data_IF_253090472268
#
_entry.id   IF_253090472268
#
_cell.length_a   1.000
_cell.length_b   1.000
_cell.length_c   1.000
_cell.angle_alpha   90.00
_cell.angle_beta   90.00
_cell.angle_gamma   90.00
#
_symmetry.space_group_name_H-M   'P 1'
#
loop_
_entity.id
_entity.type
_entity.pdbx_description
1 polymer ?
#
# COMPACT_ATOMS: atom_id res chain seq x y z
N UNK A 1 3.61 7.63 7.41
CA UNK A 1 3.32 7.54 5.93
C UNK A 1 4.14 6.55 5.32
N UNK A 2 2.82 5.71 4.68
CA UNK A 2 3.43 4.48 3.95
C UNK A 2 3.45 4.75 2.58
N UNK A 3 4.58 3.28 1.90
CA UNK A 3 4.52 3.60 0.31
C UNK A 3 3.45 2.95 -0.02
N UNK A 4 2.63 2.19 -1.08
CA UNK A 4 2.11 1.54 -1.45
C UNK A 4 2.15 1.05 -2.81
N UNK A 5 2.70 -0.10 -3.42
CA UNK A 5 2.63 -0.24 -4.88
C UNK A 5 1.87 -0.53 -5.27
N UNK A 6 0.74 -0.10 -6.23
CA UNK A 6 -0.47 -0.10 -7.16
C UNK A 6 -0.05 -1.31 -7.98
N UNK A 7 0.74 -2.49 -7.50
CA UNK A 7 1.19 -3.90 -8.47
C UNK A 7 2.22 -3.95 -9.07
N UNK A 8 2.22 -4.45 -10.28
CA UNK A 8 3.37 -4.61 -11.09
C UNK A 8 2.66 -3.41 -12.27
N UNK A 9 3.79 -2.39 -12.43
CA UNK A 9 3.65 -1.16 -13.39
C UNK A 9 2.44 -0.79 -13.09
N UNK A 10 2.09 -0.28 -11.93
CA UNK A 10 1.04 0.44 -11.35
C UNK A 10 -0.42 -0.08 -11.75
N UNK A 11 -0.40 -1.24 -11.90
CA UNK A 11 -1.99 -1.40 -12.74
C UNK A 11 -2.80 -1.67 -12.15
N UNK A 12 -3.17 -1.33 -11.06
CA UNK A 12 -3.85 -1.19 -9.53
C UNK A 12 -4.31 0.50 -9.38
N UNK A 13 -3.35 0.94 -10.28
CA UNK A 13 -3.46 2.88 -9.94
C UNK A 13 -4.66 3.40 -9.85
N UNK A 14 -5.25 3.11 -11.37
CA UNK A 14 -6.68 3.76 -11.30
C UNK A 14 -7.99 3.35 -10.53
N UNK A 15 -7.61 2.16 -10.06
CA UNK A 15 -8.77 1.36 -9.41
C UNK A 15 -8.15 1.82 -8.06
N UNK A 16 -7.62 2.09 -7.80
CA UNK A 16 -7.32 2.91 -6.44
C UNK A 16 -7.61 4.53 -6.33
N UNK A 17 -7.45 5.09 -7.37
CA UNK A 17 -7.50 6.77 -7.45
C UNK A 17 -9.32 6.63 -7.24
N UNK A 18 -9.85 6.34 -8.52
CA UNK A 18 -11.34 5.94 -8.73
C UNK A 18 -12.33 5.36 -7.72
N UNK A 19 -11.50 4.45 -7.11
CA UNK A 19 -12.25 3.71 -5.94
C UNK A 19 -12.26 4.32 -4.20
N UNK A 20 -11.13 5.02 -4.70
CA UNK A 20 -10.91 5.77 -3.14
C UNK A 20 -10.19 4.58 -1.83
N UNK A 21 -9.61 3.55 -2.58
CA UNK A 21 -8.93 2.63 -1.55
C UNK A 21 -7.70 2.70 -1.82
N UNK A 22 -7.20 1.40 -1.52
CA UNK A 22 -5.57 0.98 -1.33
C UNK A 22 -6.08 -0.51 -1.31
N UNK A 23 -5.67 -2.10 -1.71
CA UNK A 23 -5.66 -2.85 -2.03
C UNK A 23 -4.29 -3.64 -2.50
N UNK A 24 -4.26 -5.35 -1.73
CA UNK A 24 -3.74 -6.23 -2.41
C UNK A 24 -4.25 -7.49 -3.00
N UNK A 25 -3.65 -8.10 -4.10
CA UNK A 25 -3.77 -9.04 -4.37
C UNK A 25 -3.56 -10.19 -3.87
N UNK A 26 -4.34 -11.28 -2.88
CA UNK A 26 -3.95 -12.78 -2.29
C UNK A 26 -4.92 -13.42 -2.95
N UNK A 27 -4.55 -15.11 -2.39
CA UNK A 27 -5.76 -16.28 -2.52
C UNK A 27 -6.03 -16.35 -1.25
N UNK A 28 -5.46 -15.71 0.04
CA UNK A 28 -6.63 -15.46 1.12
C UNK A 28 -8.04 -15.00 1.06
N UNK A 29 -8.70 -16.07 1.36
CA UNK A 29 -10.14 -15.25 2.29
C UNK A 29 -9.93 -14.37 2.71
N UNK A 30 -11.43 -13.91 3.05
CA UNK A 30 -11.61 -12.99 4.30
C UNK A 30 -11.02 -12.83 5.52
N UNK A 31 -10.07 -12.43 5.83
CA UNK A 31 -9.36 -12.53 6.96
C UNK A 31 -9.32 -11.79 8.25
N UNK A 32 -10.91 -11.02 8.11
CA UNK A 32 -11.38 -9.80 9.22
C UNK A 32 -11.19 -10.99 10.56
N UNK A 33 -11.20 -12.31 10.96
CA UNK A 33 -11.23 -12.89 11.96
C UNK A 33 -9.67 -13.18 12.45
N UNK A 34 -8.98 -12.47 11.40
CA UNK A 34 -7.09 -12.99 11.79
C UNK A 34 -6.35 -11.94 13.09
N UNK A 35 -6.19 -12.14 14.15
CA UNK A 35 -6.06 -11.25 14.80
C UNK A 35 -4.43 -11.39 15.36
N UNK A 36 -3.60 -12.33 14.54
CA UNK A 36 -2.07 -11.97 15.25
C UNK A 36 -1.52 -12.15 13.46
N UNK A 37 -0.26 -12.23 13.51
CA UNK A 37 0.99 -12.00 12.39
C UNK A 37 1.06 -13.77 12.68
N UNK A 38 0.85 -14.70 13.98
CA UNK A 38 1.64 -16.06 14.38
C UNK A 38 -0.20 -17.22 13.08
N UNK A 39 -1.33 -16.42 13.39
CA UNK A 39 -2.43 -16.84 12.80
C UNK A 39 -2.33 -16.52 11.59
N UNK A 40 -1.79 -15.53 10.67
CA UNK A 40 -1.65 -15.29 9.01
C UNK A 40 -0.70 -16.32 8.64
N UNK A 41 0.22 -16.74 9.34
CA UNK A 41 1.35 -17.32 8.99
C UNK A 41 1.00 -18.63 8.89
N UNK A 42 0.08 -19.59 9.64
CA UNK A 42 -0.39 -20.72 9.82
C UNK A 42 -1.14 -21.11 8.56
N UNK A 43 -1.92 -20.06 8.70
CA UNK A 43 -3.10 -19.73 7.53
C UNK A 43 -2.39 -20.10 5.69
N UNK A 44 -1.20 -18.93 5.72
CA UNK A 44 -0.75 -19.40 4.81
C UNK A 44 0.34 -20.46 4.35
N UNK A 45 0.14 -21.26 5.38
CA UNK A 45 0.73 -22.69 4.76
C UNK A 45 -0.60 -23.47 4.32
N UNK A 46 -1.39 -23.35 4.31
CA UNK A 46 -2.81 -23.95 4.05
C UNK A 46 -3.25 -23.23 2.31
N UNK A 47 -2.99 -21.70 2.14
CA UNK A 47 -3.16 -21.56 1.71
C UNK A 47 -2.26 -21.20 -0.21
N UNK A 48 -1.17 -21.56 0.98
CA UNK A 48 0.01 -21.36 -0.25
C UNK A 48 1.23 -22.79 -0.05
N UNK A 49 0.73 -23.92 -0.18
CA UNK A 49 1.31 -24.92 0.39
C UNK A 49 2.63 -25.30 -0.22
N UNK A 50 2.17 -24.97 -1.93
CA UNK A 50 3.57 -24.94 -3.02
C UNK A 50 4.92 -23.92 -2.62
N UNK A 51 4.47 -22.71 -1.98
CA UNK A 51 5.40 -21.86 -1.78
C UNK A 51 6.93 -22.45 -0.87
N UNK A 52 7.60 -21.70 -1.17
CA UNK A 52 8.66 -22.18 0.43
C UNK A 52 8.45 -21.26 1.37
N UNK A 53 9.26 -21.28 2.22
CA UNK A 53 8.90 -20.75 3.92
C UNK A 53 9.37 -19.23 3.40
N UNK A 54 10.27 -18.95 2.90
CA UNK A 54 10.50 -17.47 2.59
C UNK A 54 9.88 -16.76 1.41
N UNK A 55 8.82 -17.07 1.02
CA UNK A 55 7.87 -16.25 0.12
C UNK A 55 6.22 -16.54 0.46
N UNK A 56 5.99 -17.43 1.49
CA UNK A 56 5.52 -16.90 2.52
C UNK A 56 5.37 -16.25 3.49
N UNK A 57 6.14 -16.18 3.88
CA UNK A 57 6.70 -14.85 4.96
C UNK A 57 6.54 -13.45 4.31
N UNK A 58 7.36 -13.45 3.02
CA UNK A 58 7.15 -11.83 2.12
C UNK A 58 5.65 -11.86 2.08
N UNK A 59 4.88 -12.74 1.59
CA UNK A 59 3.24 -12.86 1.47
C UNK A 59 2.16 -12.36 2.69
N UNK A 60 3.01 -12.96 4.01
CA UNK A 60 2.19 -12.75 5.28
C UNK A 60 3.17 -11.70 5.60
N UNK A 61 4.03 -11.07 5.41
CA UNK A 61 4.73 -9.48 5.87
C UNK A 61 3.71 -8.75 5.41
N UNK A 62 3.12 -8.38 3.47
CA UNK A 62 2.62 -7.40 2.85
C UNK A 62 1.48 -7.74 3.29
N UNK A 63 0.42 -8.48 3.81
CA UNK A 63 -0.90 -8.52 3.82
C UNK A 63 -0.79 -8.25 5.45
N UNK A 64 0.09 -8.57 6.25
CA UNK A 64 0.10 -8.25 7.34
C UNK A 64 0.50 -6.67 7.96
N UNK A 65 1.19 -6.00 6.90
CA UNK A 65 1.10 -4.84 7.28
C UNK A 65 -0.40 -4.27 7.14
N UNK A 66 -1.01 -4.33 5.88
CA UNK A 66 -2.86 -4.18 6.10
C UNK A 66 -3.53 -4.37 6.60
N UNK A 67 -3.13 -5.49 7.77
CA UNK A 67 -4.25 -5.97 8.62
C UNK A 67 -4.24 -5.15 9.89
N UNK A 68 -2.86 -5.18 10.15
CA UNK A 68 -1.97 -4.85 11.87
C UNK A 68 -1.11 -3.42 11.97
N UNK A 69 -0.61 -3.12 10.75
CA UNK A 69 0.90 -1.91 10.77
C UNK A 69 -0.37 -0.88 10.44
N UNK A 70 -1.47 -0.30 9.42
CA UNK A 70 -2.23 -0.07 8.99
C UNK A 70 -2.95 0.84 10.35
N UNK A 71 -3.19 2.45 10.59
CA UNK A 71 -4.13 2.32 11.60
C UNK A 71 -4.99 4.14 10.21
N UNK A 72 -5.97 4.30 10.78
CA UNK A 72 -7.15 5.43 10.68
C UNK A 72 -6.13 6.43 10.53
N UNK A 73 -6.26 7.60 9.81
CA UNK A 73 -5.20 8.51 9.81
C UNK A 73 -4.21 8.38 9.17
N UNK A 74 -3.54 7.08 9.13
CA UNK A 74 -2.05 6.93 8.43
C UNK A 74 -1.98 7.60 6.68
N UNK A 75 -1.04 8.42 6.47
CA UNK A 75 -0.47 9.05 5.27
C UNK A 75 -0.32 7.59 4.34
N UNK A 76 -0.94 7.78 3.20
CA UNK A 76 -0.33 6.58 2.03
C UNK A 76 -0.08 7.79 1.00
N UNK A 77 0.94 7.18 0.31
CA UNK A 77 1.50 7.13 -1.23
C UNK A 77 1.23 6.09 -1.80
N UNK A 78 0.79 6.52 -3.45
CA UNK A 78 0.97 5.30 -4.32
C UNK A 78 1.76 6.52 -5.75
N UNK A 79 2.42 5.56 -6.59
CA UNK A 79 2.71 6.31 -7.51
C UNK A 79 2.19 5.44 -8.72
N UNK A 80 2.05 6.26 -9.57
CA UNK A 80 2.20 6.28 -11.24
C UNK A 80 2.80 6.21 -12.05
N UNK A 81 3.20 5.08 -12.71
CA UNK A 81 4.06 5.59 -13.93
C UNK A 81 4.02 5.95 -15.11
N UNK A 82 2.76 5.78 -15.64
CA UNK A 82 2.28 6.62 -16.52
C UNK A 82 3.10 7.98 -16.71
N UNK A 83 1.98 8.40 -15.84
CA UNK A 83 2.22 10.29 -15.09
C UNK A 83 3.15 10.72 -14.49
N UNK A 84 3.71 9.67 -14.03
CA UNK A 84 5.43 10.16 -12.99
C UNK A 84 4.47 10.90 -11.73
N UNK A 85 3.35 10.57 -11.50
CA UNK A 85 3.14 11.26 -10.04
C UNK A 85 2.97 10.46 -9.15
N UNK A 86 2.99 11.11 -7.86
CA UNK A 86 2.41 10.55 -6.75
C UNK A 86 1.16 10.72 -6.13
N UNK A 87 0.11 10.00 -6.29
CA UNK A 87 -1.08 9.88 -5.19
C UNK A 87 -0.68 9.70 -3.69
N UNK A 88 -1.37 10.91 -3.06
CA UNK A 88 -1.17 10.77 -1.72
C UNK A 88 -3.01 11.32 -0.54
N UNK A 89 -2.72 10.48 0.01
CA UNK A 89 -4.24 10.32 0.44
C UNK A 89 -3.95 9.47 2.33
N UNK A 90 -5.00 9.84 3.10
CA UNK A 90 -5.46 8.82 4.15
C UNK A 90 -6.10 7.80 4.54
N UNK A 91 -5.58 6.98 4.93
CA UNK A 91 -6.60 5.61 5.45
C UNK A 91 -7.90 6.06 6.12
N UNK A 92 -9.50 5.44 5.98
CA UNK A 92 -10.36 5.93 7.03
C UNK A 92 -11.10 4.97 6.81
N UNK A 93 -10.93 3.61 6.92
CA UNK A 93 -11.07 2.68 7.51
C UNK A 93 -10.02 1.42 7.95
N UNK A 94 -10.77 0.71 8.93
CA UNK A 94 -10.20 -0.61 8.80
C UNK A 94 -10.53 -1.07 7.90
N UNK A 95 -9.06 -2.55 7.95
CA UNK A 95 -9.05 -3.60 7.02
C UNK A 95 -10.58 -4.06 6.56
N UNK A 96 -10.62 -4.44 5.32
CA UNK A 96 -12.07 -4.89 4.90
C UNK A 96 -11.57 -5.75 3.71
N UNK A 97 -12.31 -6.81 3.54
CA UNK A 97 -12.61 -7.96 2.14
C UNK A 97 -14.13 -7.64 1.41
N UNK A 98 -13.36 -7.00 0.11
CA UNK A 98 -14.16 -6.91 -0.26
C UNK A 98 -13.70 -7.95 -2.00
N UNK A 99 -14.77 -9.09 -1.85
CA UNK A 99 -14.80 -10.11 -2.98
C UNK A 99 -14.84 -9.87 -4.01
N UNK A 100 -14.70 -10.39 -5.12
CA UNK A 100 -15.08 -10.41 -6.18
C UNK A 100 -14.11 -9.10 -7.43
N UNK A 101 -12.80 -8.38 -6.75
CA UNK A 101 -11.90 -7.65 -7.03
C UNK A 101 -10.94 -8.06 -7.29
N UNK A 102 -9.64 -7.33 -8.16
CA UNK A 102 -8.55 -8.21 -8.37
C UNK A 102 -7.38 -7.64 -7.19
N UNK A 103 -7.60 -6.98 -6.31
CA UNK A 103 -7.19 -7.10 -5.02
C UNK A 103 -7.64 -6.41 -4.01
N UNK A 104 -8.70 -7.85 -3.10
CA UNK A 104 -9.99 -7.98 -2.56
C UNK A 104 -9.51 -7.31 -0.88
N UNK A 105 -8.36 -7.49 -0.70
CA UNK A 105 -8.10 -7.38 0.73
C UNK A 105 -7.90 -5.39 0.65
N UNK A 106 -8.71 -4.69 1.33
CA UNK A 106 -8.22 -3.12 1.10
C UNK A 106 -8.32 -2.17 2.39
N UNK A 107 -8.39 -1.29 2.51
CA UNK A 107 -8.96 -0.06 3.57
C UNK A 107 -9.19 0.77 2.28
N UNK A 108 -10.19 2.15 3.06
CA UNK A 108 -10.33 3.09 2.48
C UNK A 108 -9.96 3.75 2.21
N UNK A 109 -9.24 4.87 1.42
CA UNK A 109 -8.82 6.18 1.23
C UNK A 109 -9.91 7.31 1.67
N UNK A 110 -9.32 8.49 2.07
CA UNK A 110 -9.66 10.02 1.25
C UNK A 110 -8.23 10.68 0.66
N UNK A 111 -8.06 10.47 -0.42
CA UNK A 111 -6.86 10.91 -1.54
C UNK A 111 -7.85 12.58 -1.43
N UNK A 112 -6.37 13.04 -1.30
CA UNK A 112 -5.82 14.50 -0.84
C UNK A 112 -5.38 14.94 -1.91
N UNK A 113 -4.54 14.71 -2.53
CA UNK A 113 -3.92 14.90 -3.63
C UNK A 113 -3.08 14.60 -4.75
N UNK A 114 -2.25 15.38 -5.32
CA UNK A 114 -1.27 14.53 -6.30
C UNK A 114 0.21 15.48 -6.42
N UNK A 115 1.31 14.98 -6.35
CA UNK A 115 2.62 15.57 -6.80
C UNK A 115 3.07 15.14 -8.14
N UNK A 116 4.00 15.72 -8.76
CA UNK A 116 4.91 14.82 -9.62
C UNK A 116 5.82 14.53 -9.27
N UNK A 117 6.54 13.28 -9.54
CA UNK A 117 7.79 13.01 -9.40
C UNK A 117 9.23 13.47 -9.38
N UNK A 118 9.48 14.68 -10.32
CA UNK A 118 9.85 15.15 -11.04
C UNK A 118 10.68 16.39 -9.59
N UNK A 119 9.41 17.11 -9.01
CA UNK A 119 9.35 18.00 -8.29
C UNK A 119 10.29 17.59 -6.77
N UNK A 120 10.18 16.61 -6.14
CA UNK A 120 10.70 16.21 -5.47
C UNK A 120 12.46 15.83 -5.24
N UNK A 121 12.85 15.84 -4.41
CA UNK A 121 14.39 15.75 -3.87
C UNK A 121 15.00 14.64 -4.44
N UNK A 122 16.28 14.44 -5.31
CA UNK A 122 16.68 12.96 -5.91
C UNK A 122 16.64 12.09 -4.54
N UNK A 123 17.09 12.56 -3.43
CA UNK A 123 16.93 11.83 -2.46
C UNK A 123 15.95 10.94 -1.82
N UNK A 124 15.06 11.52 -1.79
CA UNK A 124 13.22 11.36 -1.22
C UNK A 124 13.08 10.30 -2.61
N UNK A 125 13.06 10.97 -4.19
CA UNK A 125 12.70 10.06 -5.22
C UNK A 125 13.52 8.71 -4.81
N UNK A 126 14.84 8.47 -4.49
CA UNK A 126 15.42 7.18 -4.80
C UNK A 126 15.07 6.51 -3.37
N UNK A 127 14.32 6.96 -1.99
CA UNK A 127 13.65 6.24 -1.10
C UNK A 127 12.00 5.97 -1.31
N UNK A 128 11.68 6.42 -2.33
CA UNK A 128 10.14 5.78 -2.70
C UNK A 128 10.37 4.98 -3.89
N UNK A 129 11.70 4.30 -4.83
CA UNK A 129 11.50 3.68 -5.67
C UNK A 129 12.38 2.12 -4.96
N UNK A 130 11.56 2.18 -3.69
CA UNK A 130 12.11 1.02 -3.13
C UNK A 130 11.25 -0.40 -3.54
N UNK A 131 12.39 -1.75 -3.50
CA UNK A 131 11.58 -2.76 -3.92
C UNK A 131 10.66 -3.54 -3.33
N UNK A 132 10.04 -3.18 -2.27
CA UNK A 132 9.18 -3.77 -1.35
C UNK A 132 7.55 -3.08 -1.89
N UNK A 133 6.43 -3.86 -1.93
CA UNK A 133 5.23 -4.09 -2.24
C UNK A 133 4.63 -2.59 -1.48
N UNK A 134 5.14 -2.82 0.09
CA UNK A 134 4.39 -2.05 1.21
C UNK A 134 5.67 -1.85 1.89
N UNK A 135 6.28 -0.02 2.48
CA UNK A 135 7.21 0.32 3.59
C UNK A 135 6.96 1.36 3.69
N UNK A 136 7.55 1.87 5.21
CA UNK A 136 7.01 3.06 6.10
C UNK A 136 7.92 3.79 5.53
N UNK A 137 8.22 4.99 4.86
CA UNK A 137 8.55 6.31 4.98
C UNK A 137 9.25 6.51 6.04
N UNK A 138 10.56 7.33 5.95
CA UNK A 138 11.13 7.72 7.05
C UNK A 138 10.55 9.51 7.36
N UNK A 139 10.25 9.90 8.01
CA UNK A 139 9.58 11.25 8.88
C UNK A 139 10.08 12.02 8.16
N UNK A 140 11.29 12.03 7.96
CA UNK A 140 11.98 13.25 6.81
C UNK A 140 11.52 13.33 5.77
N UNK A 141 11.05 12.05 5.12
CA UNK A 141 11.29 12.36 3.86
C UNK A 141 9.42 12.34 3.65
N UNK A 142 8.76 11.97 4.20
CA UNK A 142 7.75 12.31 4.21
C UNK A 142 7.16 13.54 4.10
N UNK A 143 7.41 14.02 5.50
CA UNK A 143 7.89 15.96 5.42
C UNK A 143 7.58 16.01 4.33
N UNK A 144 8.82 16.41 3.51
CA UNK A 144 8.95 16.41 1.94
C UNK A 144 7.84 16.58 1.00
N UNK A 145 7.70 15.18 1.12
CA UNK A 145 6.12 15.21 0.05
C UNK A 145 5.13 15.35 0.36
N UNK A 146 4.96 16.13 1.68
CA UNK A 146 3.70 16.58 2.46
C UNK A 146 3.52 17.97 2.31
N UNK A 147 5.03 18.37 2.12
CA UNK A 147 5.15 19.98 1.98
C UNK A 147 5.52 20.15 0.64
N UNK A 148 5.65 19.70 -0.60
CA UNK A 148 5.96 19.59 -2.17
C UNK A 148 3.85 19.57 -1.86
N UNK A 149 3.12 18.94 -1.55
CA UNK A 149 1.78 18.47 -1.62
C UNK A 149 0.83 19.83 -1.24
N UNK A 150 1.97 20.60 -0.69
CA UNK A 150 0.79 22.21 0.05
C UNK A 150 0.95 22.88 -0.88
N UNK A 151 2.65 23.23 -1.62
CA UNK A 151 3.16 24.24 -1.70
C UNK A 151 3.03 23.87 -3.68
N UNK A 152 3.15 22.47 -4.16
CA UNK A 152 3.19 22.38 -5.47
C UNK A 152 2.02 21.27 -6.06
N UNK A 153 0.45 21.40 -5.89
CA UNK A 153 0.08 20.36 -6.11
C UNK A 153 -0.26 20.11 -7.74
N UNK A 154 0.12 18.68 -8.01
CA UNK A 154 -0.37 18.74 -10.14
C UNK A 154 -1.55 18.44 -10.67
#
# INVERSE_FOLDING_TARGET
MYLVKAGFQTKFFKDFEDGNFIGLPSEFKDLSDVNSKEELRELAKEVYPELDERNRRNITNIIGKLLFDFNIDDYVITYDEMERQYLIGNIVSDYKYVGDIDTPHTRDMKWIGKINRDDLHGHVKKNLEDSHDIFKISAEYASEVLDELAENPA
#
